data_IF_572013690114
#
_entry.id   IF_572013690114
#
_cell.length_a   1.000
_cell.length_b   1.000
_cell.length_c   1.000
_cell.angle_alpha   90.00
_cell.angle_beta   90.00
_cell.angle_gamma   90.00
#
_symmetry.space_group_name_H-M   'P 1'
#
loop_
_entity.id
_entity.type
_entity.pdbx_description
1 polymer ?
#
# COMPACT_ATOMS: atom_id res chain seq x y z
N UNK A 1 -0.91 0.62 7.27
CA UNK A 1 -2.71 0.08 6.22
C UNK A 1 -2.85 1.28 5.05
N UNK A 2 -2.78 2.82 5.69
CA UNK A 2 -2.55 3.88 4.72
C UNK A 2 -1.44 3.63 3.57
N UNK A 3 -0.45 3.46 3.78
CA UNK A 3 0.68 3.25 2.69
C UNK A 3 0.26 2.05 1.55
N UNK A 4 -0.15 1.01 2.18
CA UNK A 4 -0.64 -0.39 1.41
C UNK A 4 -1.73 0.25 0.18
N UNK A 5 -3.00 0.81 0.69
CA UNK A 5 -4.35 0.96 0.34
C UNK A 5 -3.48 1.99 -1.23
N UNK A 6 -2.64 3.18 -0.38
CA UNK A 6 -2.27 4.02 -1.33
C UNK A 6 -1.16 3.45 -2.53
N UNK A 7 -0.17 2.76 -2.19
CA UNK A 7 0.59 1.91 -3.39
C UNK A 7 -0.65 1.18 -4.67
N UNK A 8 -1.45 0.37 -3.82
CA UNK A 8 -2.95 -0.30 -4.21
C UNK A 8 -3.72 0.10 -5.15
N UNK A 9 -4.21 1.71 -5.07
CA UNK A 9 -4.11 2.57 -5.59
C UNK A 9 -3.62 3.06 -6.98
N UNK A 10 -2.48 3.38 -6.58
CA UNK A 10 -1.24 3.72 -7.43
C UNK A 10 -1.18 2.69 -8.48
N UNK A 11 -1.19 1.29 -8.34
CA UNK A 11 -0.83 0.20 -9.45
C UNK A 11 -2.09 0.40 -10.22
N UNK A 12 -3.33 0.02 -9.55
CA UNK A 12 -4.60 -0.22 -10.45
C UNK A 12 -5.16 1.31 -11.02
N UNK A 13 -4.53 2.30 -10.98
CA UNK A 13 -4.54 3.56 -11.17
C UNK A 13 -3.65 3.35 -13.02
N UNK A 14 -2.64 3.45 -12.60
CA UNK A 14 -1.43 2.98 -13.93
C UNK A 14 -2.08 1.76 -14.93
N UNK A 15 -2.70 0.45 -14.28
CA UNK A 15 -3.47 -0.30 -15.20
C UNK A 15 -4.26 -0.02 -15.63
N UNK A 16 -5.23 0.69 -15.11
CA UNK A 16 -6.67 1.36 -15.92
C UNK A 16 -6.08 2.04 -16.76
N UNK A 17 -5.03 3.13 -16.96
CA UNK A 17 -4.76 3.90 -18.09
C UNK A 17 -4.26 3.31 -19.04
N UNK A 18 -3.64 2.26 -18.85
CA UNK A 18 -2.87 1.29 -19.96
C UNK A 18 -4.73 0.67 -20.53
N UNK A 19 -5.34 0.27 -20.21
CA UNK A 19 -6.33 -0.65 -20.94
C UNK A 19 -7.63 0.37 -21.21
N UNK A 20 -7.36 1.62 -21.10
CA UNK A 20 -8.28 3.06 -21.36
C UNK A 20 -7.53 3.41 -22.92
N UNK A 21 -6.27 3.45 -22.72
CA UNK A 21 -5.41 3.61 -23.90
C UNK A 21 -5.75 2.12 -25.13
N UNK A 22 -6.07 0.73 -24.69
CA UNK A 22 -6.16 -0.43 -25.53
C UNK A 22 -7.74 -0.30 -25.66
N UNK A 23 -8.66 0.02 -25.35
CA UNK A 23 -9.86 0.23 -25.46
C UNK A 23 -10.35 0.89 -26.29
N UNK A 24 -9.58 2.09 -26.98
CA UNK A 24 -9.74 3.05 -27.83
C UNK A 24 -9.32 2.63 -28.89
N UNK A 25 -8.05 2.11 -28.83
CA UNK A 25 -7.54 1.15 -30.16
C UNK A 25 -8.87 -0.12 -30.82
N UNK A 26 -9.22 -0.86 -29.64
CA UNK A 26 -10.28 -1.80 -30.05
C UNK A 26 -11.47 -1.29 -30.11
N UNK A 27 -11.97 0.08 -30.40
CA UNK A 27 -13.15 0.14 -30.72
C UNK A 27 -12.61 0.76 -32.47
N UNK A 28 -11.65 0.87 -33.24
CA UNK A 28 -11.14 0.87 -34.72
C UNK A 28 -9.84 0.43 -34.76
N UNK A 29 -9.86 -1.09 -34.93
CA UNK A 29 -8.94 -2.35 -35.18
C UNK A 29 -8.17 -1.97 -36.57
N UNK A 30 -8.46 -1.73 -37.47
CA UNK A 30 -8.94 -1.84 -38.76
C UNK A 30 -7.92 -0.43 -39.11
N UNK A 31 -8.03 0.90 -38.35
CA UNK A 31 -7.56 2.11 -38.12
C UNK A 31 -6.19 1.81 -37.64
N UNK A 32 -5.79 1.45 -36.41
CA UNK A 32 -4.51 0.97 -35.91
C UNK A 32 -3.63 -0.18 -36.71
N UNK A 33 -4.27 -0.94 -37.28
CA UNK A 33 -3.30 -1.95 -38.58
C UNK A 33 -3.32 -1.19 -39.61
N UNK A 34 -4.47 -0.02 -39.85
CA UNK A 34 -3.73 1.09 -41.21
C UNK A 34 -2.87 1.34 -40.87
N UNK A 35 -2.32 2.35 -39.63
CA UNK A 35 -1.41 3.06 -39.49
C UNK A 35 -0.20 2.37 -38.96
N UNK A 36 -0.13 1.21 -38.64
CA UNK A 36 0.96 0.68 -38.66
C UNK A 36 2.02 0.12 -39.72
N UNK A 37 0.67 -0.10 -40.49
CA UNK A 37 1.44 -0.59 -41.60
C UNK A 37 1.51 0.19 -43.10
N UNK A 38 1.34 1.64 -43.16
CA UNK A 38 1.81 2.64 -43.55
C UNK A 38 2.86 3.27 -42.93
N UNK A 39 3.22 2.92 -41.94
CA UNK A 39 4.49 3.94 -41.26
C UNK A 39 5.80 2.94 -41.48
N UNK A 40 6.49 3.66 -42.27
CA UNK A 40 7.48 3.80 -42.43
C UNK A 40 8.82 2.63 -42.07
N UNK A 41 9.26 4.03 -40.54
CA UNK A 41 9.66 3.78 -39.62
C UNK A 41 9.38 3.11 -38.24
N UNK A 42 9.93 1.88 -37.84
CA UNK A 42 9.43 1.43 -36.54
C UNK A 42 9.24 2.08 -35.66
N UNK A 43 10.48 3.69 -35.29
CA UNK A 43 10.15 4.24 -34.80
C UNK A 43 9.30 5.71 -34.47
N UNK A 44 8.62 5.63 -35.23
CA UNK A 44 7.28 6.77 -36.05
C UNK A 44 5.98 5.52 -35.58
N UNK A 45 6.19 4.36 -35.04
CA UNK A 45 5.10 3.29 -35.01
C UNK A 45 3.93 4.35 -33.38
N UNK A 46 4.87 4.75 -32.81
CA UNK A 46 4.46 4.63 -31.26
C UNK A 46 3.78 6.61 -31.68
N UNK A 47 4.49 7.53 -31.78
CA UNK A 47 4.05 9.05 -32.22
C UNK A 47 2.60 9.05 -33.28
N UNK A 48 2.70 8.09 -34.23
CA UNK A 48 1.28 7.89 -35.03
C UNK A 48 0.27 7.52 -34.83
N UNK A 49 0.54 6.40 -34.08
CA UNK A 49 -0.41 5.88 -32.73
C UNK A 49 -1.20 6.80 -32.38
N UNK A 50 -0.14 7.45 -31.64
CA UNK A 50 -0.95 8.62 -30.41
C UNK A 50 -1.53 9.95 -31.15
N UNK A 51 -1.34 10.18 -32.18
CA UNK A 51 -1.98 11.32 -33.39
C UNK A 51 -3.45 10.57 -33.57
N UNK A 52 -3.25 9.33 -33.83
CA UNK A 52 -4.18 8.92 -34.28
C UNK A 52 -5.47 8.61 -33.80
N UNK A 53 -5.39 8.04 -32.10
CA UNK A 53 -6.29 7.76 -31.23
C UNK A 53 -6.35 8.65 -30.46
N UNK A 54 -5.48 9.64 -30.28
CA UNK A 54 -5.35 10.82 -28.73
C UNK A 54 -5.16 10.35 -27.90
N UNK A 55 -4.05 9.09 -27.66
CA UNK A 55 -3.30 8.04 -26.22
C UNK A 55 -1.99 8.81 -26.17
N UNK A 56 -1.74 8.98 -24.93
CA UNK A 56 -0.75 9.24 -24.90
C UNK A 56 0.83 7.98 -25.05
N UNK A 57 1.98 8.66 -25.18
CA UNK A 57 3.23 7.70 -25.33
C UNK A 57 3.01 5.94 -24.76
N UNK A 58 2.85 6.43 -23.18
CA UNK A 58 2.77 4.84 -22.40
C UNK A 58 1.89 4.06 -22.65
N UNK A 59 0.54 4.47 -23.28
CA UNK A 59 -0.51 3.99 -23.90
C UNK A 59 -0.38 3.16 -25.28
N UNK A 60 0.21 3.59 -26.23
CA UNK A 60 0.73 4.02 -27.51
C UNK A 60 1.38 2.70 -27.36
N UNK A 61 2.77 2.46 -27.01
CA UNK A 61 3.85 2.02 -26.44
C UNK A 61 3.30 -0.17 -26.13
N UNK A 62 2.47 0.07 -24.71
CA UNK A 62 1.87 -1.26 -24.38
C UNK A 62 1.26 -1.81 -25.62
N UNK A 63 0.25 -0.64 -26.66
CA UNK A 63 -0.67 -1.00 -27.51
C UNK A 63 -0.06 -2.03 -28.64
N UNK A 64 1.23 -1.43 -29.05
CA UNK A 64 2.38 -1.75 -30.38
C UNK A 64 2.88 -3.18 -29.66
N UNK A 65 3.01 -3.33 -28.49
CA UNK A 65 3.57 -4.55 -28.04
C UNK A 65 2.48 -5.93 -27.87
N UNK A 66 1.60 -5.73 -28.08
CA UNK A 66 0.04 -6.50 -27.77
C UNK A 66 0.53 -7.19 -29.37
N UNK A 67 0.55 -8.52 -28.75
CA UNK A 67 0.24 -9.57 -29.65
C UNK A 67 -0.95 -10.13 -30.65
N UNK A 68 -0.58 -10.31 -32.08
CA UNK A 68 -2.22 -9.96 -33.20
C UNK A 68 -3.21 -11.47 -32.11
N UNK A 69 -2.62 -12.56 -31.34
CA UNK A 69 -3.63 -13.53 -30.68
C UNK A 69 -4.63 -12.74 -29.99
N UNK A 70 -3.93 -11.24 -29.41
CA UNK A 70 -4.91 -10.97 -28.16
C UNK A 70 -6.10 -10.00 -28.52
N UNK A 71 -6.08 -10.39 -30.14
CA UNK A 71 -6.93 -8.87 -30.69
C UNK A 71 -8.30 -9.73 -31.10
N UNK A 72 -8.50 -11.03 -30.42
CA UNK A 72 -9.63 -11.53 -30.56
C UNK A 72 -11.22 -11.25 -29.97
N UNK A 73 -12.42 -11.62 -29.30
CA UNK A 73 -12.81 -11.15 -28.61
C UNK A 73 -13.21 -11.41 -27.91
N UNK A 74 -12.97 -12.87 -27.07
CA UNK A 74 -12.87 -13.66 -25.50
C UNK A 74 -12.15 -12.18 -25.02
N UNK A 75 -10.43 -12.22 -25.15
CA UNK A 75 -9.68 -11.11 -24.51
C UNK A 75 -10.07 -9.61 -24.87
N UNK A 76 -11.19 -9.01 -25.60
CA UNK A 76 -11.67 -7.82 -25.89
C UNK A 76 -12.64 -7.65 -24.21
N UNK A 77 -13.16 -8.93 -24.50
CA UNK A 77 -14.49 -8.61 -23.32
C UNK A 77 -13.79 -8.79 -22.07
N UNK A 78 -12.22 -9.66 -21.74
CA UNK A 78 -12.12 -9.53 -20.78
C UNK A 78 -11.61 -8.46 -20.49
N UNK A 79 -11.20 -7.58 -21.01
CA UNK A 79 -10.31 -6.72 -20.62
C UNK A 79 -11.28 -5.11 -20.38
N UNK A 80 -12.83 -5.01 -21.55
CA UNK A 80 -13.53 -4.53 -21.01
C UNK A 80 -13.64 -4.87 -19.46
N UNK A 81 -14.01 -6.01 -19.27
CA UNK A 81 -14.51 -6.09 -17.46
C UNK A 81 -13.50 -6.11 -16.55
N UNK A 82 -12.06 -6.28 -16.96
CA UNK A 82 -11.18 -6.00 -16.26
C UNK A 82 -11.34 -3.93 -16.30
N UNK A 83 -11.32 -3.70 -17.24
CA UNK A 83 -11.94 -2.01 -16.77
C UNK A 83 -12.97 -1.70 -15.51
N UNK A 84 -14.29 -2.43 -15.82
CA UNK A 84 -15.01 -1.64 -15.24
C UNK A 84 -14.97 -2.06 -13.24
N UNK A 85 -14.08 -3.55 -13.05
CA UNK A 85 -13.63 -4.15 -12.35
C UNK A 85 -12.36 -3.35 -11.36
N UNK A 86 -11.75 -2.58 -12.29
CA UNK A 86 -10.84 -1.64 -11.91
C UNK A 86 -11.15 0.02 -11.11
N UNK A 87 -12.34 0.31 -12.18
CA UNK A 87 -12.83 1.59 -12.10
C UNK A 87 -13.50 1.56 -10.79
N UNK A 88 -14.33 0.45 -10.38
CA UNK A 88 -15.16 0.17 -8.60
C UNK A 88 -14.12 0.00 -7.53
N UNK A 89 -13.11 -0.48 -7.94
CA UNK A 89 -11.84 -0.56 -6.61
C UNK A 89 -11.50 0.42 -6.63
N UNK A 90 -11.07 1.21 -7.73
CA UNK A 90 -9.96 2.98 -7.27
C UNK A 90 -11.25 3.68 -6.80
N UNK A 91 -12.31 3.45 -6.82
CA UNK A 91 -13.48 3.87 -6.58
C UNK A 91 -13.75 3.49 -4.87
N UNK A 92 -13.57 2.38 -4.37
CA UNK A 92 -13.45 2.03 -3.16
C UNK A 92 -12.06 2.40 -2.25
N UNK A 93 -11.02 2.16 -3.08
CA UNK A 93 -9.75 2.68 -2.54
C UNK A 93 -9.73 4.09 -1.90
N UNK A 94 -10.22 4.83 -3.00
CA UNK A 94 -10.37 6.33 -2.87
C UNK A 94 -11.40 6.89 -1.45
N UNK A 95 -12.66 6.29 -1.67
CA UNK A 95 -13.37 6.12 -0.25
C UNK A 95 -12.77 5.28 1.02
N UNK A 96 -11.96 4.74 0.62
CA UNK A 96 -11.21 4.15 2.08
C UNK A 96 -9.62 5.40 2.65
N UNK A 97 -9.25 5.86 1.65
CA UNK A 97 -8.28 6.26 2.40
C UNK A 97 -9.12 8.08 2.66
N UNK A 98 -10.05 8.45 1.66
CA UNK A 98 -10.83 9.46 2.60
C UNK A 98 -11.32 9.86 3.51
N UNK A 99 -11.79 8.21 4.28
CA UNK A 99 -12.62 8.46 5.25
C UNK A 99 -11.44 7.46 6.90
N UNK A 100 -11.00 7.73 7.69
CA UNK A 100 -10.62 7.22 8.40
C UNK A 100 -11.08 6.12 9.45
N UNK A 101 -12.72 6.56 9.30
CA UNK A 101 -13.50 5.46 9.95
C UNK A 101 -13.31 3.82 9.45
N UNK A 102 -13.25 4.17 8.16
CA UNK A 102 -13.32 3.29 7.07
C UNK A 102 -12.07 2.18 7.36
N UNK A 103 -10.61 2.96 7.63
CA UNK A 103 -9.50 2.36 8.15
C UNK A 103 -9.23 1.62 8.95
N UNK A 104 -9.73 2.08 10.11
CA UNK A 104 -9.85 1.85 11.42
C UNK A 104 -11.13 0.36 11.45
N UNK A 105 -12.26 0.55 10.79
CA UNK A 105 -12.58 -0.66 10.92
C UNK A 105 -12.21 -2.09 9.63
N UNK A 106 -11.17 -1.52 8.64
CA UNK A 106 -10.53 -2.61 8.35
C UNK A 106 -9.46 -3.04 9.41
N UNK A 107 -8.68 -2.40 10.09
CA UNK A 107 -7.69 -2.46 10.63
C UNK A 107 -8.32 -3.76 12.25
N UNK A 108 -9.75 -3.17 12.34
CA UNK A 108 -10.24 -4.03 13.67
C UNK A 108 -10.68 -5.74 12.96
N UNK A 109 -11.47 -5.44 11.84
CA UNK A 109 -11.63 -6.38 10.97
C UNK A 109 -10.51 -7.49 11.14
N UNK A 110 -9.20 -7.33 10.68
CA UNK A 110 -8.43 -7.94 10.62
C UNK A 110 -7.53 -8.49 11.35
N UNK A 111 -7.41 -7.47 13.09
CA UNK A 111 -7.33 -7.58 13.83
C UNK A 111 -7.84 -8.76 14.62
N UNK A 112 -9.26 -8.75 14.52
CA UNK A 112 -10.39 -9.83 14.80
C UNK A 112 -10.08 -11.12 14.16
N UNK A 113 -9.85 -11.01 13.07
CA UNK A 113 -9.56 -11.92 12.07
C UNK A 113 -8.02 -12.89 12.77
N UNK A 114 -7.09 -12.19 13.09
CA UNK A 114 -5.75 -12.54 13.61
C UNK A 114 -6.55 -12.92 15.02
N UNK A 115 -7.01 -12.31 15.78
CA UNK A 115 -6.84 -13.33 17.12
C UNK A 115 -7.95 -14.35 16.81
N UNK A 116 -8.86 -14.69 16.02
CA UNK A 116 -9.75 -15.83 16.07
C UNK A 116 -8.75 -17.32 15.69
N UNK A 117 -7.93 -17.06 14.97
CA UNK A 117 -6.68 -17.62 14.10
C UNK A 117 -5.60 -17.93 14.90
N UNK A 118 -5.13 -17.05 15.95
CA UNK A 118 -4.26 -17.33 16.76
C UNK A 118 -4.44 -17.17 18.41
N UNK A 119 -5.23 -16.48 18.43
CA UNK A 119 -5.54 -16.25 19.77
C UNK A 119 -4.96 -17.19 20.34
N UNK A 120 -4.84 -17.10 22.14
CA UNK A 120 -4.50 -17.60 22.92
C UNK A 120 -4.88 -17.13 24.38
N UNK A 121 -5.49 -18.35 25.33
CA UNK A 121 -5.79 -17.92 26.28
C UNK A 121 -4.63 -17.21 27.42
N UNK A 122 -4.98 -16.28 28.07
CA UNK A 122 -4.62 -14.80 28.94
C UNK A 122 -3.50 -16.08 29.84
N UNK A 123 -1.97 -15.89 29.82
CA UNK A 123 -0.98 -16.31 30.53
C UNK A 123 -0.97 -16.16 32.08
N UNK A 124 -1.10 -14.56 31.92
CA UNK A 124 -1.19 -13.76 33.49
C UNK A 124 -2.29 -13.80 33.99
N UNK A 125 -2.48 -13.77 34.96
CA UNK A 125 -3.94 -13.78 36.11
C UNK A 125 -3.90 -12.14 36.44
N UNK A 126 -5.36 -11.72 36.28
CA UNK A 126 -5.75 -10.32 36.90
C UNK A 126 -5.82 -10.27 38.46
N UNK A 127 -5.19 -10.07 38.54
CA UNK A 127 -5.28 -9.84 40.36
C UNK A 127 -5.88 -8.00 40.30
N UNK A 128 -7.63 -8.54 41.29
CA UNK A 128 -8.17 -7.15 40.79
C UNK A 128 -7.74 -6.42 42.60
N UNK A 129 -7.42 -7.60 43.82
CA UNK A 129 -6.86 -6.93 44.84
C UNK A 129 -5.99 -7.55 45.53
N UNK A 130 -5.00 -6.67 45.38
CA UNK A 130 -3.05 -6.56 45.35
C UNK A 130 -3.23 -7.32 47.03
N UNK A 131 -3.00 -8.46 47.38
CA UNK A 131 -2.23 -8.48 48.60
C UNK A 131 -2.31 -7.65 49.28
N UNK A 132 -2.73 -7.05 50.35
CA UNK A 132 -1.97 -6.05 51.35
C UNK A 132 -0.30 -6.81 51.91
N UNK A 133 0.52 -6.01 51.18
CA UNK A 133 1.77 -6.51 51.97
C UNK A 133 2.00 -6.29 53.05
N UNK A 134 1.44 -7.19 53.86
CA UNK A 134 2.25 -7.53 55.46
C UNK A 134 3.63 -7.45 55.71
N UNK A 135 3.99 -6.09 55.93
CA UNK A 135 5.33 -6.17 56.02
C UNK A 135 5.71 -5.66 54.67
N UNK A 136 5.50 -4.82 54.44
CA UNK A 136 6.51 -3.25 53.47
C UNK A 136 7.97 -3.57 54.74
N UNK A 137 9.01 -4.77 54.52
CA UNK A 137 10.19 -4.16 54.74
C UNK A 137 10.46 -3.10 54.75
N UNK A 138 10.25 -1.99 55.84
CA UNK A 138 10.50 -0.49 56.27
C UNK A 138 12.07 -0.23 55.41
N UNK A 139 11.89 0.10 53.98
CA UNK A 139 13.25 0.74 53.56
C UNK A 139 14.24 1.26 54.38
N UNK A 140 14.62 0.70 54.98
CA UNK A 140 16.23 1.44 55.73
C UNK A 140 16.38 2.83 55.11
N UNK A 141 15.74 4.17 55.39
CA UNK A 141 15.98 4.92 54.54
C UNK A 141 18.10 5.06 54.92
N UNK A 142 18.18 5.02 53.65
CA UNK A 142 19.13 4.99 52.94
C UNK A 142 19.69 6.47 53.45
N UNK A 143 20.36 6.98 54.49
CA UNK A 143 20.94 8.47 54.88
C UNK A 143 21.40 8.77 53.87
N UNK A 144 20.53 10.33 53.40
CA UNK A 144 21.25 10.68 52.70
C UNK A 144 23.01 11.61 52.88
N UNK A 145 23.33 11.92 52.25
CA UNK A 145 24.97 12.08 52.36
C UNK A 145 25.38 12.70 50.89
N UNK A 146 26.28 13.70 51.71
CA UNK A 146 26.89 14.32 49.90
C UNK A 146 27.70 13.42 49.02
N UNK A 147 27.51 13.71 47.84
CA UNK A 147 27.57 12.81 46.76
C UNK A 147 28.44 13.95 45.63
N UNK A 148 29.81 13.39 45.17
CA UNK A 148 30.03 14.03 43.46
C UNK A 148 29.61 13.06 42.49
N UNK A 149 29.15 13.49 41.90
CA UNK A 149 28.65 12.69 40.46
C UNK A 149 29.17 13.36 38.99
N UNK A 150 30.24 12.15 38.32
CA UNK A 150 31.41 12.40 37.53
C UNK A 150 30.22 11.97 36.32
N UNK A 151 30.02 12.69 35.20
CA UNK A 151 29.43 12.19 34.36
C UNK A 151 30.20 12.16 32.64
N UNK A 152 30.66 11.21 32.16
CA UNK A 152 31.57 11.26 31.19
C UNK A 152 30.83 11.34 29.97
N UNK A 153 31.63 12.33 28.99
CA UNK A 153 31.09 12.50 27.08
C UNK A 153 31.02 11.32 26.65
N UNK A 154 31.27 10.15 26.76
CA UNK A 154 30.71 8.73 26.53
C UNK A 154 29.55 7.93 27.17
N UNK A 155 28.96 8.78 28.28
CA UNK A 155 27.76 7.98 28.94
C UNK A 155 28.23 7.40 30.36
N UNK A 156 29.26 7.85 30.50
CA UNK A 156 29.04 6.98 31.86
C UNK A 156 29.24 7.60 32.82
N UNK A 157 28.58 7.05 34.13
CA UNK A 157 28.01 7.57 35.09
C UNK A 157 29.04 6.95 36.38
N UNK A 158 29.53 7.96 37.24
CA UNK A 158 30.30 7.71 38.64
C UNK A 158 29.85 8.86 39.86
N UNK A 159 29.25 7.48 40.83
CA UNK A 159 29.00 8.62 41.58
C UNK A 159 29.96 8.34 42.96
N UNK A 160 30.67 9.06 43.78
CA UNK A 160 32.17 8.92 44.62
C UNK A 160 31.00 9.98 45.51
N UNK A 161 30.97 9.40 47.32
CA UNK A 161 30.99 9.75 48.24
C UNK A 161 31.71 11.42 48.51
N UNK A 162 31.37 12.23 48.51
CA UNK A 162 32.44 13.43 49.63
C UNK A 162 33.07 12.93 50.74
N UNK A 163 34.03 13.51 51.12
CA UNK A 163 34.28 13.39 52.57
C UNK A 163 34.33 14.64 53.11
#
# INVERSE_FOLDING_TARGET
MLFRSWYDLHGKEKRLHLLKGLAAILMDIDKAIHIIRTTEEETEVVPNLMIGFGIDEVQADYVAEIKLRHLNREYILKRTGEIEQLEADIADLNDILAKPARIRKIIMKELADVAKKYGQPRRSEILYDLPEEEGGAEEEAVPDYPVTVFFTREGYLKKIRSE
#
